data_IF_361579291882
#
_entry.id   IF_361579291882
#
_cell.length_a   1.000
_cell.length_b   1.000
_cell.length_c   1.000
_cell.angle_alpha   90.00
_cell.angle_beta   90.00
_cell.angle_gamma   90.00
#
_symmetry.space_group_name_H-M   'P 1'
#
loop_
_entity.id
_entity.type
_entity.pdbx_description
1 polymer ?
#
# COMPACT_ATOMS: atom_id res chain seq x y z
N UNK A 1 -11.63 2.39 -19.59
CA UNK A 1 -10.66 1.48 -19.12
C UNK A 1 -10.56 0.38 -18.84
N UNK A 2 -10.60 -0.70 -18.99
CA UNK A 2 -10.30 -2.45 -18.22
C UNK A 2 -9.86 -2.09 -17.41
N UNK A 3 -10.82 -2.82 -16.44
CA UNK A 3 -10.36 -3.16 -14.70
C UNK A 3 -8.71 -3.97 -14.90
N UNK A 4 -8.46 -3.90 -13.78
CA UNK A 4 -6.63 -4.46 -13.68
C UNK A 4 -7.26 -5.78 -12.87
N UNK A 5 -8.32 -5.53 -12.46
CA UNK A 5 -8.81 -6.87 -11.30
C UNK A 5 -9.55 -7.51 -11.40
N UNK A 6 -10.32 -8.76 -11.61
CA UNK A 6 -11.27 -9.46 -11.90
C UNK A 6 -11.99 -9.54 -10.71
N UNK A 7 -13.49 -9.79 -10.40
CA UNK A 7 -14.45 -9.88 -9.34
C UNK A 7 -14.42 -11.55 -8.73
N UNK A 8 -13.63 -12.39 -9.61
CA UNK A 8 -13.29 -13.91 -8.97
C UNK A 8 -11.60 -14.13 -8.51
N UNK A 9 -11.00 -13.06 -8.94
CA UNK A 9 -9.54 -13.11 -7.78
C UNK A 9 -9.56 -13.01 -6.65
N UNK A 10 -8.79 -13.58 -6.05
CA UNK A 10 -7.98 -13.49 -4.60
C UNK A 10 -7.18 -12.63 -3.94
N UNK A 11 -7.26 -12.33 -3.08
CA UNK A 11 -6.20 -10.90 -2.34
C UNK A 11 -4.57 -11.59 -3.07
N UNK A 12 -4.13 -12.77 -2.82
CA UNK A 12 -2.57 -13.11 -3.09
C UNK A 12 -2.69 -13.19 -5.12
N UNK A 13 -3.59 -13.46 -5.67
CA UNK A 13 -3.35 -13.24 -7.25
C UNK A 13 -3.59 -11.88 -7.30
N UNK A 14 -3.96 -11.01 -6.82
CA UNK A 14 -3.97 -9.36 -6.80
C UNK A 14 -2.58 -9.08 -6.71
N UNK A 15 -1.95 -9.17 -4.95
CA UNK A 15 -0.52 -9.22 -4.70
C UNK A 15 0.27 -9.35 -5.74
N UNK A 16 0.39 -10.55 -6.23
CA UNK A 16 1.15 -11.39 -7.56
C UNK A 16 1.46 -10.58 -8.28
N UNK A 17 -0.05 -9.85 -9.30
CA UNK A 17 -0.17 -9.03 -10.13
C UNK A 17 0.74 -7.75 -9.92
N UNK A 18 0.20 -6.97 -9.25
CA UNK A 18 0.88 -6.07 -8.38
C UNK A 18 2.48 -6.20 -8.56
N UNK A 19 3.03 -7.45 -7.87
CA UNK A 19 4.36 -7.87 -8.07
C UNK A 19 5.05 -7.68 -9.35
N UNK A 20 3.93 -7.81 -10.48
CA UNK A 20 5.38 -8.40 -11.67
C UNK A 20 5.16 -7.01 -12.30
N UNK A 21 4.02 -5.83 -11.64
CA UNK A 21 4.38 -4.42 -12.19
C UNK A 21 6.20 -3.65 -11.29
N UNK A 22 6.25 -4.16 -10.26
CA UNK A 22 7.37 -3.88 -9.62
C UNK A 22 8.69 -4.46 -9.67
N UNK A 23 8.71 -6.13 -10.67
CA UNK A 23 9.74 -6.58 -10.90
C UNK A 23 10.51 -5.98 -12.14
N UNK A 24 11.58 -5.92 -11.88
CA UNK A 24 12.54 -5.37 -13.18
C UNK A 24 12.98 -3.93 -13.47
N UNK A 25 12.68 -2.75 -12.32
CA UNK A 25 13.03 -1.51 -13.20
C UNK A 25 14.32 -1.05 -12.41
N UNK A 26 15.39 -1.72 -11.68
CA UNK A 26 16.54 -1.21 -11.26
C UNK A 26 17.01 -0.07 -10.59
N UNK A 27 15.30 0.71 -10.58
CA UNK A 27 15.35 2.04 -10.40
C UNK A 27 13.76 2.73 -9.73
N UNK A 28 13.82 3.44 -8.90
CA UNK A 28 13.07 3.61 -7.79
C UNK A 28 11.71 3.94 -8.76
N UNK A 29 10.16 3.31 -8.10
CA UNK A 29 9.42 2.85 -8.90
C UNK A 29 7.74 4.23 -8.21
N UNK A 30 7.69 5.20 -8.91
CA UNK A 30 6.61 5.45 -8.87
C UNK A 30 5.10 4.84 -8.79
N UNK A 31 4.34 4.31 -7.79
CA UNK A 31 3.28 3.73 -7.89
C UNK A 31 2.04 3.92 -8.65
N UNK A 32 2.05 5.14 -8.65
CA UNK A 32 0.79 5.84 -9.58
C UNK A 32 1.01 5.72 -11.21
N UNK A 33 2.34 5.95 -11.17
CA UNK A 33 2.43 6.19 -12.80
C UNK A 33 2.68 4.82 -13.47
N UNK A 34 3.42 3.27 -12.67
CA UNK A 34 3.90 2.18 -13.25
C UNK A 34 2.42 1.41 -12.99
N UNK A 35 1.54 1.52 -11.84
CA UNK A 35 0.64 0.34 -11.83
C UNK A 35 -0.50 0.65 -12.41
N UNK A 36 -1.35 0.65 -13.45
CA UNK A 36 -2.50 1.42 -14.28
C UNK A 36 -3.58 0.63 -13.41
N UNK A 37 -3.95 1.08 -12.03
CA UNK A 37 -4.86 0.33 -11.38
C UNK A 37 -6.02 1.76 -11.02
N UNK A 38 -7.63 0.90 -11.30
CA UNK A 38 -8.78 2.13 -11.79
C UNK A 38 -9.08 2.62 -10.45
N UNK A 39 -9.79 3.35 -10.09
CA UNK A 39 -10.37 3.35 -8.86
C UNK A 39 -11.49 2.08 -8.60
N UNK A 40 -11.95 1.57 -9.27
CA UNK A 40 -12.89 0.13 -9.00
C UNK A 40 -11.94 -0.85 -9.03
N UNK A 41 -10.92 -0.81 -9.38
CA UNK A 41 -9.48 -1.96 -8.90
C UNK A 41 -9.34 -1.67 -7.45
N UNK A 42 -9.51 -0.17 -6.82
CA UNK A 42 -8.78 -0.19 -6.00
C UNK A 42 -10.10 -0.37 -4.92
N UNK A 43 -11.23 0.22 -4.85
CA UNK A 43 -12.43 -0.05 -4.45
C UNK A 43 -12.48 -1.97 -3.96
N UNK A 44 -12.12 -2.98 -4.69
CA UNK A 44 -12.37 -3.74 -4.82
C UNK A 44 -11.48 -4.88 -4.09
N UNK A 45 -9.94 -4.42 -4.03
CA UNK A 45 -8.77 -4.99 -3.70
C UNK A 45 -8.76 -4.15 -2.03
N UNK A 46 -9.64 -2.88 -1.42
CA UNK A 46 -9.88 -2.77 -0.26
C UNK A 46 -11.10 -3.20 0.10
N UNK A 47 -11.68 -3.52 -0.32
CA UNK A 47 -13.17 -4.59 0.01
C UNK A 47 -12.48 -5.89 0.66
N UNK A 48 -11.86 -6.56 -0.01
CA UNK A 48 -10.99 -7.81 0.23
C UNK A 48 -10.28 -7.74 1.13
N UNK A 49 -9.13 -6.39 1.21
CA UNK A 49 -8.09 -6.55 2.74
C UNK A 49 -9.51 -5.97 3.87
N UNK A 50 -10.60 -5.55 3.73
CA UNK A 50 -11.19 -5.56 4.82
C UNK A 50 -11.79 -6.79 5.47
N UNK A 51 -11.93 -7.82 4.45
CA UNK A 51 -12.41 -8.65 4.51
C UNK A 51 -11.31 -10.02 5.23
N UNK A 52 -10.20 -9.67 4.55
CA UNK A 52 -8.93 -10.85 4.74
C UNK A 52 -8.14 -10.54 6.10
N UNK A 53 -8.07 -8.91 6.40
CA UNK A 53 -7.31 -8.64 7.33
C UNK A 53 -8.31 -8.33 8.47
N UNK A 54 -9.22 -8.96 8.45
CA UNK A 54 -10.40 -9.00 10.00
C UNK A 54 -9.56 -9.14 10.89
N UNK A 55 -9.00 -8.58 11.87
CA UNK A 55 -8.31 -7.93 13.11
C UNK A 55 -8.58 -9.43 14.16
N UNK A 56 -8.34 -10.30 13.81
CA UNK A 56 -8.84 -11.77 14.91
C UNK A 56 -7.08 -11.71 15.08
N UNK A 57 -6.31 -11.33 15.32
CA UNK A 57 -4.76 -11.10 15.49
C UNK A 57 -3.88 -12.07 14.70
N UNK A 58 -4.31 -12.46 13.82
CA UNK A 58 -3.52 -13.59 12.63
C UNK A 58 -2.28 -12.65 11.84
N UNK A 59 -1.26 -11.95 12.38
CA UNK A 59 -0.95 -11.34 11.98
C UNK A 59 0.26 -11.95 10.65
N UNK A 60 0.33 -13.36 10.27
CA UNK A 60 0.91 -13.66 9.49
C UNK A 60 0.20 -13.58 7.81
N UNK A 61 -0.80 -13.07 7.71
CA UNK A 61 -2.13 -12.69 6.88
C UNK A 61 -1.32 -11.43 6.52
N UNK A 62 -1.00 -10.63 7.10
CA UNK A 62 0.07 -8.95 6.49
C UNK A 62 1.17 -9.16 5.73
N UNK A 63 1.68 -10.48 6.01
CA UNK A 63 2.96 -10.57 4.87
C UNK A 63 2.65 -10.84 3.55
N UNK A 64 1.62 -11.93 3.41
CA UNK A 64 0.78 -12.30 2.24
C UNK A 64 0.41 -11.26 1.33
N UNK A 65 -0.39 -9.94 1.91
CA UNK A 65 -0.18 -8.78 1.01
C UNK A 65 0.07 -7.25 1.25
N UNK A 66 1.26 -7.59 2.09
CA UNK A 66 1.58 -6.46 2.36
C UNK A 66 1.86 -5.06 1.10
N UNK A 67 1.77 -5.49 0.05
CA UNK A 67 1.91 -4.69 -0.98
C UNK A 67 0.95 -4.03 -2.24
N UNK A 68 -0.10 -5.07 -1.67
CA UNK A 68 -1.52 -4.62 -1.60
C UNK A 68 -1.90 -3.87 -1.01
N UNK A 69 -1.76 -3.57 0.71
CA UNK A 69 -2.30 -2.66 1.53
C UNK A 69 -1.36 -1.25 0.89
N UNK A 70 -0.22 -1.07 0.44
CA UNK A 70 0.69 -0.22 0.62
C UNK A 70 0.15 0.68 -0.40
N UNK A 71 -0.19 -0.34 -2.05
CA UNK A 71 -0.85 0.27 -3.30
C UNK A 71 -2.44 0.94 -2.67
N UNK A 72 -3.20 0.26 -1.77
CA UNK A 72 -4.74 0.53 -1.56
C UNK A 72 -4.48 1.78 -0.78
N UNK A 73 -3.71 2.09 -0.21
CA UNK A 73 -3.86 3.13 0.93
C UNK A 73 -3.07 4.34 -0.33
N UNK A 74 -2.33 4.47 -1.52
CA UNK A 74 -1.90 5.13 -2.30
C UNK A 74 -3.08 5.70 -2.82
N UNK A 75 -3.41 4.70 -3.63
CA UNK A 75 -4.53 5.08 -4.56
C UNK A 75 -5.81 5.74 -3.88
N UNK A 76 -6.08 5.15 -2.55
CA UNK A 76 -7.35 5.44 -1.53
C UNK A 76 -7.30 7.20 -1.56
N UNK A 77 -5.94 7.38 -1.17
CA UNK A 77 -5.71 9.26 -1.33
C UNK A 77 -5.62 9.39 -2.39
N UNK A 78 -5.08 8.92 -3.82
CA UNK A 78 -5.60 9.59 -4.66
C UNK A 78 -6.92 9.24 -5.55
N UNK A 79 -8.01 8.99 -5.24
CA UNK A 79 -9.37 8.51 -6.00
C UNK A 79 -9.98 9.30 -4.80
N UNK A 80 -10.10 8.66 -3.67
CA UNK A 80 -10.94 9.23 -2.64
C UNK A 80 -10.75 10.53 -2.08
N UNK A 81 -9.92 11.40 -2.42
CA UNK A 81 -9.41 12.27 -2.20
C UNK A 81 -9.34 13.19 -0.23
N UNK A 82 -9.82 12.00 0.46
CA UNK A 82 -9.32 11.95 1.93
C UNK A 82 -8.38 11.88 2.15
N UNK A 83 -7.22 12.60 3.21
CA UNK A 83 -6.16 12.67 3.91
C UNK A 83 -6.05 10.81 4.17
N UNK A 84 -6.17 10.35 3.17
CA UNK A 84 -6.01 8.63 3.66
C UNK A 84 -4.48 8.12 4.70
N UNK A 85 -3.28 8.78 4.20
CA UNK A 85 -2.45 9.45 5.06
C UNK A 85 -2.31 9.68 6.14
N UNK A 86 -3.02 10.75 6.77
CA UNK A 86 -3.48 10.95 7.79
C UNK A 86 -4.49 10.04 8.89
N UNK A 87 -5.36 9.70 7.95
CA UNK A 87 -6.25 8.77 9.01
C UNK A 87 -5.36 7.55 9.32
N UNK A 88 -4.61 6.96 8.60
CA UNK A 88 -3.64 5.98 8.58
C UNK A 88 -2.61 5.99 9.36
N UNK A 89 -2.18 7.26 9.81
CA UNK A 89 -1.38 7.57 11.07
C UNK A 89 -2.16 7.48 11.95
N UNK A 90 -3.18 7.98 12.47
CA UNK A 90 -4.23 7.85 13.26
C UNK A 90 -4.50 6.84 13.88
N UNK A 91 -4.92 5.95 13.04
CA UNK A 91 -5.40 4.57 13.45
C UNK A 91 -3.96 3.74 13.93
N UNK A 92 -3.15 3.73 12.69
CA UNK A 92 -1.85 2.85 13.41
C UNK A 92 -1.19 3.45 14.72
N UNK A 93 -1.37 4.92 15.28
CA UNK A 93 -0.89 5.51 16.36
C UNK A 93 -1.47 5.15 17.35
N UNK A 94 -2.87 4.46 17.39
CA UNK A 94 -4.07 3.94 18.49
C UNK A 94 -3.56 2.35 18.63
N UNK A 95 -2.30 1.45 18.31
CA UNK A 95 -2.25 0.20 17.99
C UNK A 95 -1.31 0.34 19.49
N UNK A 96 -1.06 -1.05 19.96
CA UNK A 96 -0.43 -1.41 21.12
C UNK A 96 1.21 -1.93 20.34
N UNK A 97 2.27 -0.51 21.28
CA UNK A 97 3.42 -0.48 20.82
C UNK A 97 4.14 -2.02 20.31
N UNK A 98 4.10 -2.59 20.41
CA UNK A 98 4.41 -4.01 20.08
C UNK A 98 4.27 -3.94 18.75
N UNK A 99 2.70 -4.20 17.97
CA UNK A 99 2.23 -4.41 17.33
C UNK A 99 2.68 -3.29 16.08
N UNK A 100 2.69 -1.56 16.79
CA UNK A 100 3.02 -0.69 16.01
C UNK A 100 4.52 -1.02 15.56
N UNK A 101 5.33 -1.21 16.32
CA UNK A 101 6.75 -1.51 15.56
C UNK A 101 7.36 -2.39 14.59
N UNK A 102 6.45 -3.37 14.50
CA UNK A 102 6.05 -4.74 13.86
C UNK A 102 5.31 -3.87 12.19
N UNK A 103 4.24 -3.36 12.60
CA UNK A 103 3.66 -2.52 11.26
C UNK A 103 4.87 -1.40 10.44
N UNK A 104 5.51 -0.96 11.09
CA UNK A 104 6.23 -0.06 10.21
C UNK A 104 7.33 -0.77 9.87
N UNK A 105 7.94 -1.52 10.76
CA UNK A 105 8.71 -2.70 9.86
C UNK A 105 8.54 -3.53 8.36
N UNK A 106 6.94 -3.94 8.35
CA UNK A 106 6.60 -4.60 7.07
C UNK A 106 6.58 -3.45 6.41
N UNK A 107 6.25 -2.04 6.84
CA UNK A 107 5.91 -1.40 5.84
C UNK A 107 7.32 -0.73 5.05
N UNK A 108 8.09 -1.04 5.79
CA UNK A 108 9.21 -0.06 5.48
C UNK A 108 10.16 -1.42 4.52
N UNK A 109 10.23 -2.36 4.87
CA UNK A 109 10.64 -3.44 4.03
C UNK A 109 10.11 -3.72 2.71
N UNK A 110 9.18 -3.86 2.92
CA UNK A 110 8.00 -3.76 1.70
C UNK A 110 8.46 -3.30 0.88
N UNK A 111 8.76 -1.45 1.39
CA UNK A 111 9.37 -0.13 0.47
C UNK A 111 10.46 -0.58 -0.75
N UNK A 112 11.06 -1.17 0.59
CA UNK A 112 12.88 -1.57 -0.33
C UNK A 112 12.62 -2.60 -0.88
N UNK A 113 12.17 -3.54 -0.80
CA UNK A 113 11.58 -4.61 -1.67
C UNK A 113 11.18 -4.87 -3.10
N UNK A 114 10.32 -3.89 -3.01
CA UNK A 114 9.89 -3.33 -4.36
C UNK A 114 10.66 -1.85 -4.76
N UNK A 115 11.22 -1.35 -4.51
CA UNK A 115 12.24 -0.40 -4.61
C UNK A 115 11.23 0.91 -4.80
N UNK A 116 10.29 1.07 -3.80
CA UNK A 116 8.76 2.12 -4.20
C UNK A 116 9.73 3.15 -3.76
N UNK A 117 9.13 4.52 -4.90
CA UNK A 117 10.50 5.71 -4.39
C UNK A 117 9.56 6.78 -3.33
N UNK A 118 10.86 6.68 -2.22
CA UNK A 118 10.43 7.28 -1.08
C UNK A 118 10.22 8.90 -0.81
N UNK A 119 11.16 9.17 -1.57
CA UNK A 119 10.84 10.93 -1.69
C UNK A 119 11.95 11.72 -0.71
N UNK A 120 12.88 10.60 -0.29
CA UNK A 120 13.91 11.04 0.57
C UNK A 120 12.90 11.71 2.01
N UNK A 121 11.78 10.54 2.00
CA UNK A 121 11.10 10.26 3.61
C UNK A 121 11.50 9.25 4.29
N UNK A 122 12.10 9.79 5.75
CA UNK A 122 12.21 8.52 6.44
C UNK A 122 10.75 7.41 6.62
N UNK A 123 11.22 6.64 5.80
CA UNK A 123 10.56 5.05 5.78
C UNK A 123 10.77 4.46 7.14
N UNK A 124 11.45 4.70 8.07
CA UNK A 124 11.51 3.77 9.46
C UNK A 124 10.74 4.59 10.32
N UNK A 125 10.02 5.68 10.29
CA UNK A 125 8.89 6.10 10.84
C UNK A 125 7.69 6.07 9.92
N UNK A 126 7.11 5.99 11.07
CA UNK A 126 5.48 5.94 10.67
C UNK A 126 4.98 7.35 9.91
N UNK A 127 5.56 8.38 10.31
CA UNK A 127 5.16 9.50 9.77
C UNK A 127 5.78 10.00 8.05
N UNK A 128 7.02 9.40 8.12
CA UNK A 128 7.43 9.29 6.82
C UNK A 128 6.87 8.20 5.42
N UNK A 129 6.49 7.34 6.14
CA UNK A 129 5.31 6.19 6.07
C UNK A 129 4.22 6.26 4.87
N UNK A 130 3.77 7.74 5.25
CA UNK A 130 2.44 8.38 5.19
C UNK A 130 2.47 9.22 4.81
N UNK A 131 3.81 9.99 4.56
CA UNK A 131 4.59 11.12 3.62
C UNK A 131 5.10 10.10 1.97
N UNK A 132 5.30 9.44 2.62
CA UNK A 132 5.35 8.37 0.45
C UNK A 132 3.77 8.38 0.69
N UNK A 133 3.24 7.68 1.14
CA UNK A 133 2.25 7.38 0.64
C UNK A 133 1.28 9.10 -0.39
N UNK A 134 1.22 9.92 0.32
CA UNK A 134 0.85 11.29 -0.22
C UNK A 134 1.35 11.58 -0.99
N UNK A 135 2.90 11.59 -1.16
CA UNK A 135 3.42 11.73 -2.52
C UNK A 135 3.11 11.22 -3.46
N UNK A 136 3.16 9.40 -3.47
CA UNK A 136 3.12 8.75 -4.63
C UNK A 136 1.91 9.30 -4.90
N UNK A 137 0.71 9.98 -4.16
CA UNK A 137 -0.84 9.58 -4.65
C UNK A 137 -1.37 11.23 -5.45
N UNK A 138 0.36 12.28 -5.36
CA UNK A 138 -0.46 13.78 -5.78
C UNK A 138 1.15 14.52 -6.62
N UNK A 139 2.25 13.89 -6.19
CA UNK A 139 3.49 14.08 -6.67
C UNK A 139 4.67 12.85 -6.80
N UNK A 140 3.64 12.35 -8.12
CA UNK A 140 4.26 11.18 -8.66
C UNK A 140 6.07 11.72 -10.11
N UNK A 141 5.97 12.73 -10.60
CA UNK A 141 6.59 13.57 -11.20
C UNK A 141 7.55 14.19 -10.52
N UNK A 142 8.30 13.89 -9.18
CA UNK A 142 8.84 14.78 -8.13
C UNK A 142 10.37 13.71 -7.92
#
# INVERSE_FOLDING_TARGET
MSNLFKQNMTLPEMERLLEQYCKNDGTAINVTEKIPLSRDDMVLMRSYLDTFVNLKGDVSAFYDVNLAIIITWIFAEKYDGEDYSKRCYLNLSRLPQHHFKYYVELFSNTLIEFNINTFNEDYEELSGICNIMHKQAHYPDV
#
